data_IF_299594422934
#
_entry.id   IF_299594422934
#
_cell.length_a   1.000
_cell.length_b   1.000
_cell.length_c   1.000
_cell.angle_alpha   90.00
_cell.angle_beta   90.00
_cell.angle_gamma   90.00
#
_symmetry.space_group_name_H-M   'P 1'
#
loop_
_entity.id
_entity.type
_entity.pdbx_description
1 polymer ?
#
# COMPACT_ATOMS: atom_id res chain seq x y z
N UNK A 1 3.17 2.48 -11.80
CA UNK A 1 2.67 1.43 -10.67
C UNK A 1 2.71 -0.01 -10.88
N UNK A 2 2.03 -0.63 -11.56
CA UNK A 2 1.66 -1.73 -12.03
C UNK A 2 2.85 -2.80 -12.76
N UNK A 3 3.97 -1.89 -13.69
CA UNK A 3 4.74 -2.69 -14.17
C UNK A 3 5.57 -3.13 -13.37
N UNK A 4 6.15 -2.03 -12.08
CA UNK A 4 7.28 -2.21 -11.01
C UNK A 4 6.24 -3.56 -10.24
N UNK A 5 5.36 -3.36 -9.82
CA UNK A 5 4.43 -3.96 -8.87
C UNK A 5 4.85 -5.64 -9.56
N UNK A 6 4.67 -5.95 -10.86
CA UNK A 6 4.38 -7.02 -11.40
C UNK A 6 5.76 -7.82 -11.57
N UNK A 7 7.05 -6.80 -11.64
CA UNK A 7 8.46 -7.25 -11.81
C UNK A 7 8.64 -7.48 -10.79
N UNK A 8 8.31 -6.93 -9.20
CA UNK A 8 8.53 -7.56 -7.61
C UNK A 8 8.04 -8.59 -7.26
N UNK A 9 7.05 -8.79 -7.80
CA UNK A 9 5.97 -9.79 -7.10
C UNK A 9 6.61 -11.21 -7.78
N UNK A 10 6.90 -11.44 -8.59
CA UNK A 10 7.55 -12.06 -9.87
C UNK A 10 8.89 -13.35 -9.51
N UNK A 11 9.89 -12.22 -8.36
CA UNK A 11 10.71 -12.51 -7.80
C UNK A 11 10.72 -13.58 -6.68
N UNK A 12 11.35 -14.58 -6.60
CA UNK A 12 11.47 -15.93 -6.25
C UNK A 12 11.57 -15.80 -4.95
N UNK A 13 11.75 -14.26 -4.24
CA UNK A 13 11.72 -14.41 -2.37
C UNK A 13 10.60 -14.09 -2.31
N UNK A 14 9.64 -13.54 -3.43
CA UNK A 14 8.31 -12.47 -2.99
C UNK A 14 7.07 -13.82 -3.01
N UNK A 15 6.68 -14.35 -1.69
CA UNK A 15 5.82 -15.69 -1.80
C UNK A 15 4.28 -15.34 -2.53
N UNK A 16 4.04 -16.18 -3.90
CA UNK A 16 2.66 -15.83 -3.95
C UNK A 16 1.77 -15.16 -3.09
N UNK A 17 1.52 -15.33 -1.62
CA UNK A 17 0.07 -14.67 -0.63
C UNK A 17 1.47 -14.98 0.56
N UNK A 18 1.25 -13.54 1.35
CA UNK A 18 2.20 -13.28 2.69
C UNK A 18 1.46 -11.86 2.99
N UNK A 19 2.58 -11.27 4.37
CA UNK A 19 2.40 -9.76 4.61
C UNK A 19 3.24 -9.07 4.09
N UNK A 20 4.02 -9.74 3.46
CA UNK A 20 5.31 -8.82 2.29
C UNK A 20 4.64 -8.00 1.59
N UNK A 21 3.20 -8.31 1.06
CA UNK A 21 3.11 -7.21 -0.11
C UNK A 21 2.15 -5.88 0.81
N UNK A 22 1.95 -6.03 2.42
CA UNK A 22 1.95 -5.24 2.97
C UNK A 22 2.92 -3.83 3.17
N UNK A 23 3.92 -4.37 3.05
CA UNK A 23 5.24 -3.72 2.84
C UNK A 23 5.41 -3.28 0.93
N UNK A 24 5.24 -4.32 -0.08
CA UNK A 24 5.31 -4.18 -1.15
C UNK A 24 4.45 -2.62 -1.56
N UNK A 25 3.32 -2.99 -1.23
CA UNK A 25 2.13 -1.70 -2.23
C UNK A 25 3.05 -0.28 -1.95
N UNK A 26 3.44 0.02 -0.67
CA UNK A 26 3.54 1.57 -0.32
C UNK A 26 5.18 2.10 -1.27
N UNK A 27 5.84 0.92 -1.05
CA UNK A 27 7.24 0.81 -1.44
C UNK A 27 7.29 1.49 -3.20
N UNK A 28 6.43 0.58 -3.42
CA UNK A 28 5.98 0.43 -5.10
C UNK A 28 5.66 2.34 -5.15
N UNK A 29 4.35 2.37 -4.90
CA UNK A 29 3.89 3.91 -4.79
C UNK A 29 5.17 4.88 -5.01
N UNK A 30 5.91 4.77 -3.60
CA UNK A 30 6.97 5.97 -3.65
C UNK A 30 8.28 5.78 -4.13
N UNK A 31 8.95 4.71 -4.80
CA UNK A 31 9.44 4.15 -5.88
C UNK A 31 8.86 5.08 -7.00
N UNK A 32 7.72 5.05 -7.68
CA UNK A 32 7.18 5.06 -9.18
C UNK A 32 7.29 6.93 -8.58
N UNK A 33 6.64 7.44 -7.41
CA UNK A 33 6.16 8.83 -7.28
C UNK A 33 7.44 10.00 -7.28
N UNK A 34 9.00 8.91 -6.64
CA UNK A 34 10.45 9.32 -6.51
C UNK A 34 10.83 9.43 -7.97
N UNK A 35 10.72 8.32 -9.34
CA UNK A 35 11.27 8.20 -9.95
C UNK A 35 10.48 9.77 -11.23
N UNK A 36 9.00 9.75 -11.19
CA UNK A 36 8.60 10.46 -11.69
C UNK A 36 8.88 11.84 -11.20
N UNK A 37 8.89 12.44 -10.37
CA UNK A 37 9.06 13.56 -9.42
C UNK A 37 10.55 14.28 -9.58
N UNK A 38 11.92 13.11 -9.79
CA UNK A 38 13.02 13.49 -9.69
C UNK A 38 13.56 13.29 -7.88
N UNK A 39 12.50 13.30 -7.23
CA UNK A 39 12.87 13.35 -6.00
C UNK A 39 13.39 11.89 -4.92
N UNK A 40 14.17 12.21 -4.44
CA UNK A 40 15.08 11.12 -3.65
C UNK A 40 13.70 10.71 -2.40
N UNK A 41 13.63 9.31 -2.64
CA UNK A 41 12.32 8.79 -1.86
C UNK A 41 13.18 7.78 -1.53
N UNK A 42 14.13 7.33 -1.13
CA UNK A 42 14.83 6.38 -0.55
C UNK A 42 14.38 6.14 1.00
N UNK A 43 14.63 6.66 1.51
CA UNK A 43 14.30 6.76 2.84
C UNK A 43 12.77 6.77 3.27
N UNK A 44 11.79 7.25 2.39
CA UNK A 44 10.10 6.94 2.57
C UNK A 44 10.11 5.87 2.46
N UNK A 45 11.03 4.71 1.20
CA UNK A 45 10.49 3.60 0.83
C UNK A 45 11.04 2.45 2.19
N UNK A 46 12.25 3.08 3.23
CA UNK A 46 12.82 2.25 3.61
C UNK A 46 11.34 2.24 5.16
N UNK A 47 11.11 3.71 5.23
CA UNK A 47 10.03 3.57 6.36
C UNK A 47 8.52 3.07 5.83
N UNK A 48 8.17 3.23 4.47
CA UNK A 48 6.74 2.55 4.39
C UNK A 48 7.14 1.01 4.66
N UNK A 49 8.49 0.59 4.20
CA UNK A 49 8.23 -0.82 4.34
C UNK A 49 8.41 -1.07 5.89
N UNK A 50 9.18 -0.27 7.07
CA UNK A 50 8.77 -0.51 8.52
C UNK A 50 7.42 -0.84 8.74
N UNK A 51 6.53 0.37 8.06
CA UNK A 51 5.06 0.49 8.78
C UNK A 51 4.42 -0.69 7.70
N UNK A 52 5.18 -1.02 6.64
CA UNK A 52 4.01 -2.17 6.67
C UNK A 52 4.29 -3.35 6.99
N UNK A 53 5.32 -3.97 7.51
CA UNK A 53 5.40 -4.80 8.56
C UNK A 53 4.86 -5.27 9.47
N UNK A 54 4.53 -4.32 9.99
CA UNK A 54 3.62 -3.86 11.55
C UNK A 54 2.14 -4.49 11.16
N UNK A 55 1.54 -4.69 10.12
CA UNK A 55 -0.09 -5.24 9.26
C UNK A 55 0.39 -6.57 9.22
N UNK A 56 -0.61 -7.31 10.51
CA UNK A 56 -0.55 -8.44 10.63
C UNK A 56 -0.98 -9.32 9.30
N UNK A 57 -0.35 -10.12 9.07
CA UNK A 57 -0.76 -11.28 8.32
C UNK A 57 -2.88 -11.86 8.29
N UNK A 58 -3.41 -11.82 7.38
CA UNK A 58 -4.84 -11.33 7.84
C UNK A 58 -5.35 -10.39 8.20
N UNK A 59 -4.84 -9.34 8.21
CA UNK A 59 -5.63 -8.05 8.69
C UNK A 59 -6.87 -7.78 7.83
N UNK A 60 -6.54 -8.15 6.79
CA UNK A 60 -8.30 -8.13 5.88
C UNK A 60 -9.23 -8.50 6.54
N UNK A 61 -9.26 -9.98 6.86
CA UNK A 61 -10.16 -10.84 7.64
C UNK A 61 -10.74 -10.43 9.09
N UNK A 62 -9.29 -10.49 9.65
CA UNK A 62 -9.05 -9.94 11.15
C UNK A 62 -9.27 -9.02 12.11
N UNK A 63 -8.98 -7.93 11.11
CA UNK A 63 -9.22 -6.37 11.53
C UNK A 63 -9.90 -5.48 10.52
N UNK A 64 -10.71 -6.56 9.46
CA UNK A 64 -11.97 -5.52 8.43
C UNK A 64 -10.82 -4.74 7.53
N UNK A 65 -9.59 -4.81 7.43
CA UNK A 65 -9.01 -3.10 6.97
C UNK A 65 -8.28 -4.70 5.81
N UNK A 66 -7.96 -4.34 4.21
CA UNK A 66 -6.49 -5.12 3.45
C UNK A 66 -5.38 -4.28 3.78
N UNK A 67 -3.80 -4.59 3.59
CA UNK A 67 -3.03 -4.18 4.39
C UNK A 67 -2.68 -3.80 2.51
N UNK A 68 -3.02 -4.08 1.48
CA UNK A 68 -3.04 -3.22 0.46
C UNK A 68 -3.35 -1.67 0.31
N UNK A 69 -4.89 -1.80 0.99
CA UNK A 69 -5.36 -0.41 1.34
C UNK A 69 -4.57 0.45 2.37
N UNK A 70 -4.31 0.01 3.48
CA UNK A 70 -3.25 0.28 4.54
C UNK A 70 -2.14 1.07 3.98
N UNK A 71 -1.80 0.26 3.03
CA UNK A 71 -0.55 0.54 2.14
C UNK A 71 -0.26 1.87 1.42
N UNK A 72 -1.71 1.74 0.48
CA UNK A 72 -1.60 2.97 0.11
C UNK A 72 -1.84 4.53 1.37
N UNK A 73 -2.44 4.09 2.37
CA UNK A 73 -2.47 5.45 3.23
C UNK A 73 -1.08 5.58 3.82
N UNK A 74 0.18 4.49 4.04
CA UNK A 74 1.22 4.78 4.34
C UNK A 74 2.19 5.53 3.41
N UNK A 75 1.57 4.92 1.84
CA UNK A 75 2.60 5.77 1.16
C UNK A 75 1.87 7.67 1.09
N UNK A 76 1.02 7.56 1.14
CA UNK A 76 0.04 8.98 1.32
C UNK A 76 0.54 9.46 2.65
N UNK A 77 0.61 8.83 3.39
CA UNK A 77 1.09 9.45 4.81
C UNK A 77 2.37 10.11 4.98
N UNK A 78 3.53 9.60 4.56
CA UNK A 78 4.11 9.74 4.48
C UNK A 78 4.78 10.88 3.26
N UNK A 79 4.26 11.20 2.14
CA UNK A 79 4.49 11.94 1.21
C UNK A 79 3.78 13.24 1.70
N UNK A 80 2.46 12.93 2.35
CA UNK A 80 2.06 14.45 3.14
C UNK A 80 2.47 14.55 4.44
N UNK A 81 3.33 13.80 4.77
CA UNK A 81 4.03 14.02 6.34
C UNK A 81 2.69 13.96 7.31
N UNK A 82 1.88 13.25 6.95
CA UNK A 82 0.49 13.53 8.20
C UNK A 82 1.26 12.87 9.31
N UNK A 83 0.31 13.12 10.15
CA UNK A 83 0.86 13.11 11.53
C UNK A 83 -0.90 12.84 12.62
N UNK A 84 -0.63 12.56 13.50
CA UNK A 84 -2.08 12.79 14.43
C UNK A 84 -2.48 14.42 14.72
N UNK A 85 -1.61 15.02 14.53
CA UNK A 85 -2.10 16.69 14.87
C UNK A 85 -2.20 17.60 13.57
N UNK A 86 -1.80 16.83 12.62
CA UNK A 86 -2.36 17.15 11.32
C UNK A 86 -3.70 17.14 10.76
N UNK A 87 -4.62 17.57 10.76
CA UNK A 87 -5.87 16.98 10.87
C UNK A 87 -6.31 17.08 9.41
N UNK A 88 -5.74 18.20 8.70
CA UNK A 88 -6.39 18.07 6.97
C UNK A 88 -5.36 16.81 6.12
N UNK A 89 -4.32 16.41 6.32
CA UNK A 89 -3.28 15.24 5.95
C UNK A 89 -4.02 14.35 6.22
N UNK A 90 -4.18 13.88 7.60
CA UNK A 90 -5.00 13.31 8.16
C UNK A 90 -6.16 12.42 7.53
N UNK A 91 -7.48 13.88 7.20
CA UNK A 91 -8.40 13.21 6.72
C UNK A 91 -8.23 12.49 5.06
N UNK A 92 -7.35 13.03 4.35
CA UNK A 92 -7.22 12.76 3.13
C UNK A 92 -6.24 11.58 3.22
N UNK A 93 -5.66 11.13 3.97
CA UNK A 93 -5.23 9.96 4.10
C UNK A 93 -5.94 8.74 4.38
N UNK A 94 -6.97 9.22 5.49
CA UNK A 94 -8.08 7.95 5.51
C UNK A 94 -9.15 8.42 4.49
N UNK A 95 -9.46 9.08 3.92
CA UNK A 95 -10.42 9.24 2.65
C UNK A 95 -9.91 8.14 1.54
N UNK A 96 -8.61 8.66 1.12
CA UNK A 96 -8.02 7.42 0.35
C UNK A 96 -8.09 6.16 0.53
N UNK A 97 -7.49 5.51 1.61
CA UNK A 97 -7.61 4.49 2.21
C UNK A 97 -8.98 4.02 1.81
N UNK A 98 -9.86 4.53 2.66
CA UNK A 98 -11.51 4.39 2.39
C UNK A 98 -11.91 3.91 0.77
N UNK A 99 -11.50 4.59 0.15
CA UNK A 99 -12.15 4.58 -0.99
C UNK A 99 -10.87 3.21 -1.95
N UNK A 100 -9.93 3.23 -1.54
CA UNK A 100 -9.28 1.56 -2.24
C UNK A 100 -10.22 0.83 -1.42
N UNK A 101 -10.16 0.68 -0.15
CA UNK A 101 -10.60 -0.52 0.36
C UNK A 101 -12.04 -0.69 -0.12
N UNK A 102 -12.84 0.63 -0.06
CA UNK A 102 -14.59 0.31 -1.35
C UNK A 102 -13.70 -0.78 -2.67
N UNK A 103 -13.21 0.09 -3.51
CA UNK A 103 -13.06 -1.22 -4.17
C UNK A 103 -12.46 -2.88 -4.17
N UNK A 104 -11.55 -2.92 -3.10
CA UNK A 104 -11.32 -3.98 -2.97
C UNK A 104 -12.66 -5.20 -2.27
N UNK A 105 -13.29 -4.54 -1.51
CA UNK A 105 -14.38 -4.95 -0.79
C UNK A 105 -15.84 -5.52 -1.66
N UNK A 106 -15.62 -4.81 -2.96
CA UNK A 106 -17.22 -5.37 -4.07
C UNK A 106 -16.39 -6.88 -4.74
N UNK A 107 -15.36 -7.76 -4.24
CA UNK A 107 -15.04 -8.73 -4.64
C UNK A 107 -14.96 -9.56 -3.33
N UNK A 108 -16.41 -10.65 -3.82
CA UNK A 108 -16.98 -11.84 -3.25
C UNK A 108 -15.57 -12.71 -3.65
N UNK A 109 -14.23 -12.76 -2.66
CA UNK A 109 -13.43 -13.89 -2.58
C UNK A 109 -12.32 -14.41 -1.68
N UNK A 110 -12.16 -15.11 -1.92
CA UNK A 110 -10.89 -15.55 -0.11
C UNK A 110 -9.34 -14.90 -0.91
N UNK A 111 -8.66 -14.81 0.08
CA UNK A 111 -7.32 -14.71 0.18
C UNK A 111 -7.05 -14.28 -1.50
N UNK A 112 -5.96 -12.99 -1.05
CA UNK A 112 -6.05 -12.56 -2.25
C UNK A 112 -4.72 -11.33 -3.09
N UNK A 113 -3.47 -11.51 -1.57
CA UNK A 113 -2.59 -10.20 -1.30
C UNK A 113 -2.12 -10.12 -3.12
N UNK A 114 -2.34 -10.62 -3.99
CA UNK A 114 -1.78 -10.39 -5.23
C UNK A 114 -2.76 -9.40 -5.66
N UNK A 115 -4.16 -9.73 -6.05
CA UNK A 115 -5.42 -8.89 -6.48
C UNK A 115 -5.50 -7.70 -6.25
N UNK A 116 -5.62 -7.94 -4.51
CA UNK A 116 -6.01 -6.65 -4.01
C UNK A 116 -4.59 -5.55 -3.83
N UNK A 117 -3.47 -6.10 -3.98
CA UNK A 117 -2.51 -5.52 -4.03
C UNK A 117 -2.93 -4.13 -5.68
N UNK A 118 -3.23 -5.30 -6.73
CA UNK A 118 -3.25 -4.98 -8.16
C UNK A 118 -4.38 -3.57 -8.36
N UNK A 119 -5.47 -4.36 -7.53
CA UNK A 119 -6.56 -3.09 -7.24
C UNK A 119 -6.38 -1.89 -6.43
N UNK A 120 -5.64 -1.82 -5.64
CA UNK A 120 -5.36 -0.68 -4.68
C UNK A 120 -4.20 0.26 -5.49
N UNK A 121 -3.22 -0.66 -6.45
CA UNK A 121 -2.12 0.14 -7.25
C UNK A 121 -2.92 0.86 -8.27
N UNK A 122 -4.30 0.11 -9.02
CA UNK A 122 -4.74 1.05 -9.95
C UNK A 122 -5.63 1.89 -9.10
N UNK A 123 -6.48 2.05 -8.17
CA UNK A 123 -7.38 2.96 -7.60
C UNK A 123 -6.28 4.40 -6.94
N UNK A 124 -5.37 4.16 -6.85
CA UNK A 124 -3.97 4.90 -6.82
C UNK A 124 -2.84 5.33 -7.04
N UNK A 125 -3.35 5.09 -8.86
CA UNK A 125 -2.69 5.72 -10.15
C UNK A 125 -3.73 6.87 -10.63
#
# INVERSE_FOLDING_TARGET
>A
MIALFKKIRAHPSVPMHGPEYHSLVPAVILTVYGNLSGQNTAQLIFDAIHRGKTISGGACSFLGICGAAIGVGIALSLLLKANPYKARERQIVQKVTHQVLKEISRYHAPRCCQRDCWLALKAAS
#
